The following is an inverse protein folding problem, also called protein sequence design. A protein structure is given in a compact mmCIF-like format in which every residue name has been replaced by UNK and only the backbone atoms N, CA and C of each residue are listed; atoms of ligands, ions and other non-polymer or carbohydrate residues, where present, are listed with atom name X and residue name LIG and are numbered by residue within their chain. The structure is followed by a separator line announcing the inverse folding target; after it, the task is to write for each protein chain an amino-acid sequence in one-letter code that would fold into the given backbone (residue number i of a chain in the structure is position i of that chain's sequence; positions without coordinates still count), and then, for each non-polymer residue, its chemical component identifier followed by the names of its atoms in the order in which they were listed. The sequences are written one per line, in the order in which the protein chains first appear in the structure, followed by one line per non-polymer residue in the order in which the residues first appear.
data_IF_516555814717
#
_entry.id   IF_516555814717
#
_cell.length_a   1.000
_cell.length_b   1.000
_cell.length_c   1.000
_cell.angle_alpha   90.00
_cell.angle_beta   90.00
_cell.angle_gamma   90.00
#
_symmetry.space_group_name_H-M   'P 1'
#
loop_
_entity.id
_entity.type
_entity.pdbx_description
1 polymer ?
#
# COMPACT_ATOMS: atom_id res chain seq x y z
N UNK A 1 2.98 -0.17 -17.88
CA UNK A 1 4.58 0.43 -17.32
C UNK A 1 4.24 0.81 -15.84
N UNK A 2 4.11 0.35 -14.77
CA UNK A 2 3.61 0.74 -13.33
C UNK A 2 4.78 1.45 -13.36
N UNK A 3 4.70 3.29 -12.95
CA UNK A 3 5.86 3.71 -12.26
C UNK A 3 5.67 3.39 -10.71
N UNK A 4 6.11 2.15 -10.23
CA UNK A 4 6.49 1.95 -9.21
C UNK A 4 7.68 3.05 -8.45
N UNK A 5 7.17 3.85 -7.61
CA UNK A 5 8.30 4.89 -6.70
C UNK A 5 8.90 4.03 -5.58
N UNK A 6 10.14 4.05 -5.71
CA UNK A 6 10.66 3.08 -4.74
C UNK A 6 11.14 3.33 -3.47
N UNK A 7 10.55 2.84 -2.21
CA UNK A 7 10.23 3.01 -0.77
C UNK A 7 11.28 2.78 -0.28
N UNK A 8 12.50 3.57 0.31
CA UNK A 8 13.46 2.77 0.86
C UNK A 8 13.47 3.35 2.65
N UNK A 9 13.00 2.16 3.52
CA UNK A 9 13.16 1.60 4.95
C UNK A 9 14.02 1.59 5.85
N UNK A 10 14.20 2.38 7.35
CA UNK A 10 14.90 1.64 7.45
C UNK A 10 14.27 1.38 8.82
N UNK A 11 14.58 -0.28 9.43
CA UNK A 11 13.82 -0.95 10.01
C UNK A 11 14.71 -1.50 11.28
N UNK A 12 14.05 -1.86 12.74
CA UNK A 12 14.83 -2.73 13.38
C UNK A 12 15.72 -4.50 12.64
N UNK A 13 16.23 -5.03 12.74
CA UNK A 13 16.46 -6.03 12.20
C UNK A 13 15.50 -7.12 12.18
N UNK A 14 14.82 -7.20 13.92
CA UNK A 14 13.64 -7.69 14.62
C UNK A 14 12.45 -7.81 13.82
N UNK A 15 11.97 -6.73 12.98
CA UNK A 15 10.86 -6.53 12.27
C UNK A 15 11.22 -6.77 11.04
N UNK A 16 12.24 -6.71 10.37
CA UNK A 16 12.29 -7.31 9.46
C UNK A 16 12.46 -8.77 9.20
N UNK A 17 12.93 -9.38 10.05
CA UNK A 17 12.87 -11.02 10.09
C UNK A 17 11.36 -11.58 10.39
N UNK A 18 10.52 -10.70 11.72
CA UNK A 18 9.15 -10.92 11.50
C UNK A 18 8.46 -10.84 9.92
N UNK A 19 8.70 -9.78 9.32
CA UNK A 19 7.88 -9.18 8.11
C UNK A 19 8.46 -10.29 7.05
N UNK A 20 9.61 -10.94 6.93
CA UNK A 20 9.66 -12.07 5.82
C UNK A 20 9.19 -13.13 6.17
N UNK A 21 9.39 -13.56 7.22
CA UNK A 21 8.73 -14.81 7.90
C UNK A 21 6.63 -14.63 7.34
N UNK A 22 6.46 -13.63 7.87
CA UNK A 22 4.76 -13.05 7.42
C UNK A 22 4.43 -13.45 5.88
N UNK A 23 5.70 -12.74 5.25
CA UNK A 23 5.82 -12.48 3.81
C UNK A 23 5.76 -14.10 3.18
N UNK A 24 6.70 -15.19 3.74
CA UNK A 24 6.58 -16.42 3.17
C UNK A 24 5.50 -17.02 3.58
N UNK A 25 4.76 -16.90 4.83
CA UNK A 25 3.40 -17.47 5.11
C UNK A 25 2.20 -17.05 4.38
N UNK A 26 2.17 -15.75 3.92
CA UNK A 26 1.11 -15.29 3.00
C UNK A 26 1.52 -15.88 1.46
N UNK A 27 2.30 -16.53 1.55
CA UNK A 27 2.65 -17.06 -0.22
C UNK A 27 3.42 -15.58 -1.01
N UNK A 28 3.71 -14.27 -0.63
CA UNK A 28 3.95 -13.24 -1.37
C UNK A 28 5.37 -12.48 -0.65
N UNK A 29 5.72 -11.88 -1.27
CA UNK A 29 7.06 -11.33 -1.62
C UNK A 29 6.65 -9.88 -0.37
N UNK A 30 8.08 -9.85 0.24
CA UNK A 30 8.11 -8.82 1.34
C UNK A 30 7.49 -7.20 1.10
N UNK A 31 7.86 -7.11 -0.42
CA UNK A 31 7.68 -5.78 -1.17
C UNK A 31 5.91 -5.99 -1.20
N UNK A 32 5.51 -6.69 -1.54
CA UNK A 32 3.42 -6.95 -2.01
C UNK A 32 2.68 -6.71 -0.57
N UNK A 33 3.48 -7.87 0.82
CA UNK A 33 2.80 -7.52 1.48
C UNK A 33 2.87 -6.51 2.33
N UNK A 34 3.65 -5.01 2.33
CA UNK A 34 4.33 -4.21 2.82
C UNK A 34 3.17 -3.04 2.15
N UNK A 35 3.15 -3.34 0.70
CA UNK A 35 2.09 -2.48 -0.37
C UNK A 35 0.95 -2.72 0.27
N UNK A 36 0.45 -3.75 0.56
CA UNK A 36 -1.29 -4.17 0.99
C UNK A 36 -1.52 -3.74 2.43
N UNK A 37 -0.41 -3.48 3.63
CA UNK A 37 -0.56 -3.38 4.51
C UNK A 37 -0.41 -1.83 4.87
N UNK A 38 0.25 -1.31 3.87
CA UNK A 38 0.22 0.53 3.70
C UNK A 38 -1.01 1.17 2.78
N UNK A 39 -1.52 0.43 2.00
CA UNK A 39 -2.48 0.64 1.62
C UNK A 39 -3.76 0.48 2.33
N UNK A 40 -3.84 -0.62 3.27
CA UNK A 40 -4.97 -0.41 4.07
C UNK A 40 -5.20 0.64 5.01
N UNK A 41 -3.68 0.67 5.57
CA UNK A 41 -3.39 1.65 6.71
C UNK A 41 -4.11 2.92 6.34
N UNK A 42 -3.46 3.14 4.86
CA UNK A 42 -3.73 4.48 4.52
C UNK A 42 -5.24 4.44 3.99
N UNK A 43 -6.23 3.85 3.68
CA UNK A 43 -7.57 3.69 3.32
C UNK A 43 -8.77 3.76 4.93
N UNK A 44 -8.04 3.06 5.47
CA UNK A 44 -8.75 2.90 6.88
C UNK A 44 -8.74 4.44 7.67
N UNK A 45 -7.50 5.39 7.31
CA UNK A 45 -7.37 6.81 8.10
C UNK A 45 -7.62 7.57 6.66
N UNK A 46 -8.33 7.07 5.74
CA UNK A 46 -8.37 8.11 4.68
C UNK A 46 -7.86 9.12 3.82
N UNK A 47 -6.38 8.59 3.79
CA UNK A 47 -6.04 9.48 3.23
C UNK A 47 -5.50 8.35 1.75
N UNK A 48 -6.52 7.03 0.96
CA UNK A 48 -6.50 6.85 -0.44
C UNK A 48 -7.80 6.58 -0.43
N UNK A 49 -8.37 6.88 -1.53
CA UNK A 49 -10.18 6.12 -1.32
C UNK A 49 -9.78 4.47 -1.55
N UNK A 50 -10.95 4.01 -1.15
CA UNK A 50 -11.17 2.51 -0.79
C UNK A 50 -10.94 1.89 -2.19
N UNK A 51 -10.90 1.02 -2.45
CA UNK A 51 -10.72 -0.07 -4.03
C UNK A 51 -11.91 -0.44 -4.70
N UNK A 52 -12.59 0.86 -5.36
CA UNK A 52 -13.90 0.61 -5.97
C UNK A 52 -14.74 2.23 -5.42
N UNK A 53 -14.33 2.90 -4.55
CA UNK A 53 -15.00 4.25 -5.02
C UNK A 53 -13.83 4.75 -6.13
N UNK A 54 -14.47 4.32 -7.22
CA UNK A 54 -15.05 5.12 -8.51
C UNK A 54 -15.21 6.67 -8.04
N UNK A 55 -13.86 7.26 -7.83
CA UNK A 55 -14.25 8.96 -7.93
C UNK A 55 -14.31 9.26 -9.75
N UNK A 56 -15.93 8.64 -10.07
CA UNK A 56 -16.69 9.69 -11.02
C UNK A 56 -17.24 10.60 -10.69
N UNK A 57 -16.33 11.96 -10.37
CA UNK A 57 -16.66 13.32 -9.55
C UNK A 57 -15.28 14.13 -10.20
N UNK A 58 -14.76 14.29 -11.43
CA UNK A 58 -14.24 15.47 -11.87
C UNK A 58 -15.35 15.68 -12.76
N UNK A 59 -16.55 16.34 -12.12
CA UNK A 59 -16.40 17.59 -12.27
C UNK A 59 -16.34 18.49 -13.09
N UNK A 60 -17.57 18.68 -14.12
CA UNK A 60 -18.19 19.30 -15.02
C UNK A 60 -18.03 20.69 -14.22
N UNK A 61 -17.03 21.79 -14.28
CA UNK A 61 -17.41 23.14 -13.56
C UNK A 61 -17.27 23.65 -14.87
N UNK A 62 -18.14 24.18 -15.77
CA UNK A 62 -18.94 24.92 -16.31
C UNK A 62 -18.40 26.24 -16.13
N UNK A 63 -17.57 27.26 -16.04
CA UNK A 63 -17.71 28.42 -16.57
C UNK A 63 -17.12 28.96 -17.54
#
# INVERSE_FOLDING_TARGET
MVRTAPLGFRVEPEVKDALTRAAADDDRSVSSLVERILKAWLQDRGYLPEPGADTGKSGEVSS
#
